data_IF_931952663438
#
_entry.id   IF_931952663438
#
_cell.length_a   1.000
_cell.length_b   1.000
_cell.length_c   1.000
_cell.angle_alpha   90.00
_cell.angle_beta   90.00
_cell.angle_gamma   90.00
#
_symmetry.space_group_name_H-M   'P 1'
#
loop_
_entity.id
_entity.type
_entity.pdbx_description
1 polymer ?
#
# COMPACT_ATOMS: atom_id res chain seq x y z
N UNK A 1 44.21 33.08 -28.68
CA UNK A 1 43.62 34.32 -27.90
C UNK A 1 41.90 34.62 -27.53
N UNK A 2 41.43 33.48 -26.98
CA UNK A 2 40.10 33.04 -26.25
C UNK A 2 39.74 33.95 -25.37
N UNK A 3 38.62 34.95 -25.97
CA UNK A 3 37.93 35.85 -24.88
C UNK A 3 36.96 35.16 -24.17
N UNK A 4 37.19 35.63 -22.86
CA UNK A 4 36.22 35.37 -21.71
C UNK A 4 35.51 36.34 -21.96
N UNK A 5 34.39 35.78 -22.59
CA UNK A 5 33.21 36.18 -22.17
C UNK A 5 32.38 36.65 -20.63
N UNK A 6 32.60 38.02 -20.25
CA UNK A 6 32.37 38.05 -18.58
C UNK A 6 30.82 38.56 -19.14
N UNK A 7 30.15 37.00 -18.38
CA UNK A 7 28.78 36.69 -17.95
C UNK A 7 28.06 38.28 -17.28
N UNK A 8 27.78 39.06 -17.82
CA UNK A 8 26.44 39.85 -17.38
C UNK A 8 25.90 39.80 -15.43
N UNK A 9 26.13 40.69 -14.96
CA UNK A 9 25.71 40.21 -13.40
C UNK A 9 24.10 39.63 -13.22
N UNK A 10 23.25 40.16 -14.15
CA UNK A 10 22.08 39.96 -14.80
C UNK A 10 22.03 38.19 -15.06
N UNK A 11 22.86 37.73 -16.21
CA UNK A 11 22.66 36.50 -16.76
C UNK A 11 23.35 35.30 -14.88
N UNK A 12 24.36 36.30 -14.23
CA UNK A 12 24.70 35.16 -13.19
C UNK A 12 23.40 35.03 -12.11
N UNK A 13 22.84 36.29 -12.24
CA UNK A 13 21.42 35.93 -11.52
C UNK A 13 20.39 34.77 -11.81
N UNK A 14 20.30 34.81 -13.35
CA UNK A 14 19.70 33.93 -13.60
C UNK A 14 19.55 32.40 -13.76
N UNK A 15 21.46 32.42 -14.15
CA UNK A 15 22.17 30.74 -13.48
C UNK A 15 21.72 30.36 -11.79
N UNK A 16 21.67 31.47 -10.94
CA UNK A 16 21.63 31.14 -9.58
C UNK A 16 20.34 30.91 -9.44
N UNK A 17 18.92 31.66 -10.06
CA UNK A 17 17.80 31.40 -9.68
C UNK A 17 17.68 30.31 -10.16
N UNK A 18 17.98 29.74 -10.99
CA UNK A 18 17.37 28.42 -12.07
C UNK A 18 18.50 27.19 -11.05
N UNK A 19 19.13 27.73 -10.11
CA UNK A 19 19.91 26.26 -9.65
C UNK A 19 19.36 26.12 -8.19
N UNK A 20 17.98 27.30 -7.55
CA UNK A 20 17.64 27.30 -6.65
C UNK A 20 16.76 25.75 -6.35
N UNK A 21 16.90 24.90 -5.79
CA UNK A 21 16.08 23.57 -5.90
C UNK A 21 14.86 24.27 -5.20
N UNK A 22 13.48 24.46 -5.41
CA UNK A 22 11.92 24.89 -5.46
C UNK A 22 11.86 23.83 -3.83
N UNK A 23 12.23 24.60 -2.85
CA UNK A 23 12.36 24.35 -1.10
C UNK A 23 11.03 23.43 -0.96
N UNK A 24 10.09 23.17 -1.65
CA UNK A 24 8.94 22.40 -1.76
C UNK A 24 9.20 20.53 -2.04
N UNK A 25 10.87 20.21 -2.99
CA UNK A 25 10.77 19.10 -3.42
C UNK A 25 11.44 18.33 -2.67
N UNK A 26 10.94 17.26 -2.33
CA UNK A 26 11.58 15.87 -1.40
C UNK A 26 13.49 15.78 -1.68
N UNK A 27 14.25 15.70 -1.39
CA UNK A 27 15.37 15.53 -1.12
C UNK A 27 15.38 13.87 -1.31
N UNK A 28 16.51 14.10 -2.92
CA UNK A 28 16.41 12.51 -3.59
C UNK A 28 16.79 11.28 -2.86
N UNK A 29 17.80 11.57 -1.80
CA UNK A 29 17.69 10.65 -0.53
C UNK A 29 16.44 10.18 -0.16
N UNK A 30 15.91 10.83 0.58
CA UNK A 30 14.46 11.34 1.59
C UNK A 30 13.44 10.79 0.88
N UNK A 31 13.23 10.49 -0.80
CA UNK A 31 12.27 9.97 -1.44
C UNK A 31 12.61 8.26 -1.83
N UNK A 32 14.23 8.06 -2.06
CA UNK A 32 13.60 6.58 -2.42
C UNK A 32 13.52 5.83 -0.70
N UNK A 33 14.15 6.53 0.21
CA UNK A 33 13.66 5.94 1.77
C UNK A 33 12.66 5.50 1.70
N UNK A 34 11.52 6.89 1.72
CA UNK A 34 10.15 7.05 2.14
C UNK A 34 9.90 5.86 0.97
N UNK A 35 10.12 5.37 -0.08
CA UNK A 35 9.71 4.30 -1.30
C UNK A 35 10.08 2.87 -1.24
N UNK A 36 10.79 3.16 -0.64
CA UNK A 36 11.20 1.49 -0.26
C UNK A 36 10.55 1.90 1.32
N UNK A 37 10.37 2.62 2.25
CA UNK A 37 9.21 2.51 3.48
C UNK A 37 8.25 1.90 3.27
N UNK A 38 7.22 2.97 1.88
CA UNK A 38 6.20 2.44 1.63
C UNK A 38 5.68 1.12 0.81
N UNK A 39 7.22 0.76 0.08
CA UNK A 39 6.59 -0.71 -0.65
C UNK A 39 6.79 -1.82 0.42
N UNK A 40 7.66 -2.01 1.65
CA UNK A 40 7.48 -2.88 2.44
C UNK A 40 6.33 -2.56 3.75
N UNK A 41 5.98 -1.32 4.12
CA UNK A 41 4.72 -1.30 4.82
C UNK A 41 3.52 -1.41 4.46
N UNK A 42 3.23 -1.36 3.14
CA UNK A 42 2.11 -1.63 2.17
C UNK A 42 2.42 -3.26 2.20
N UNK A 43 3.66 -3.61 1.99
CA UNK A 43 3.32 -5.14 1.27
C UNK A 43 2.52 -5.76 3.07
N UNK A 44 3.62 -5.59 3.85
CA UNK A 44 3.49 -6.06 5.26
C UNK A 44 1.68 -5.39 5.67
N UNK A 45 1.34 -4.30 5.19
CA UNK A 45 0.09 -4.28 5.63
C UNK A 45 -1.15 -5.30 4.86
N UNK A 46 -0.59 -5.45 3.36
CA UNK A 46 -1.69 -6.13 2.77
C UNK A 46 -2.17 -7.82 3.11
N UNK A 47 -0.64 -8.16 3.23
CA UNK A 47 -0.52 -9.82 4.08
C UNK A 47 -1.75 -9.93 4.57
N UNK A 48 -1.06 -8.82 5.96
CA UNK A 48 -2.13 -9.11 7.58
C UNK A 48 -3.65 -9.01 6.90
N UNK A 49 -3.84 -7.67 6.38
CA UNK A 49 -5.04 -7.25 6.09
C UNK A 49 -6.13 -8.01 5.17
N UNK A 50 -5.67 -8.70 4.33
CA UNK A 50 -5.96 -9.26 3.22
C UNK A 50 -6.18 -11.05 3.86
N UNK A 51 -5.36 -11.45 4.55
CA UNK A 51 -5.39 -12.78 5.49
C UNK A 51 -6.77 -12.37 6.38
N UNK A 52 -6.71 -11.21 7.02
CA UNK A 52 -7.55 -11.15 8.02
C UNK A 52 -9.25 -10.61 7.35
N UNK A 53 -9.55 -10.59 6.31
CA UNK A 53 -10.79 -10.39 5.93
C UNK A 53 -11.07 -11.31 5.23
N UNK A 54 -10.09 -12.67 4.50
CA UNK A 54 -10.28 -13.62 3.51
C UNK A 54 -9.69 -14.70 4.09
N UNK A 55 -10.37 -15.89 4.08
CA UNK A 55 -10.43 -17.02 5.21
C UNK A 55 -9.66 -17.72 3.70
N UNK A 56 -9.78 -17.91 2.75
CA UNK A 56 -9.17 -18.47 2.16
C UNK A 56 -7.70 -17.96 2.07
N UNK A 57 -7.47 -16.59 1.42
CA UNK A 57 -6.32 -15.71 1.87
C UNK A 57 -5.48 -16.28 2.97
N UNK A 58 -6.25 -16.32 3.91
CA UNK A 58 -5.05 -16.96 5.54
C UNK A 58 -4.65 -17.82 5.62
N UNK A 59 -5.21 -19.06 4.85
CA UNK A 59 -4.42 -20.30 4.43
C UNK A 59 -3.46 -20.05 2.98
N UNK A 60 -3.89 -19.42 2.47
CA UNK A 60 -2.95 -18.92 1.42
C UNK A 60 -2.16 -17.63 1.63
N UNK A 61 -1.68 -17.68 2.97
CA UNK A 61 -0.38 -16.00 3.52
C UNK A 61 0.59 -15.99 1.95
N UNK A 62 1.31 -17.33 1.56
CA UNK A 62 2.91 -17.13 0.55
C UNK A 62 1.70 -16.32 -0.81
N UNK A 63 0.74 -16.36 -0.97
CA UNK A 63 -0.37 -16.37 -2.24
C UNK A 63 -0.37 -14.47 -2.03
N UNK A 64 -0.16 -13.91 -1.22
CA UNK A 64 -0.14 -12.59 -1.40
C UNK A 64 1.13 -11.89 -1.69
N UNK A 65 1.92 -12.39 -0.83
CA UNK A 65 3.34 -12.23 -0.82
C UNK A 65 4.13 -12.39 -2.57
N UNK A 66 3.49 -13.76 -3.43
CA UNK A 66 4.15 -14.20 -4.43
C UNK A 66 3.16 -13.21 -5.14
N UNK A 67 2.01 -12.13 -5.30
CA UNK A 67 1.66 -11.12 -6.19
C UNK A 67 2.25 -9.79 -6.00
N UNK A 68 3.08 -9.48 -4.60
CA UNK A 68 3.84 -8.49 -4.17
C UNK A 68 5.10 -8.73 -4.66
N UNK A 69 6.08 -9.49 -4.98
CA UNK A 69 6.92 -10.51 -5.54
C UNK A 69 6.67 -9.91 -6.91
N UNK A 70 5.57 -10.21 -8.01
CA UNK A 70 5.14 -10.26 -8.95
C UNK A 70 5.17 -8.93 -9.36
N UNK A 71 4.08 -7.99 -8.90
CA UNK A 71 3.88 -6.65 -8.42
C UNK A 71 5.21 -5.97 -8.61
N UNK A 72 6.08 -6.01 -7.89
CA UNK A 72 7.41 -5.25 -7.71
C UNK A 72 8.32 -5.29 -8.79
N UNK A 73 8.38 -6.79 -9.06
CA UNK A 73 9.19 -7.57 -10.34
C UNK A 73 8.51 -6.83 -11.51
N UNK A 74 7.37 -6.81 -11.68
CA UNK A 74 6.65 -5.67 -13.34
C UNK A 74 7.02 -4.45 -13.33
N UNK A 75 6.78 -3.94 -11.33
CA UNK A 75 7.32 -2.54 -11.74
C UNK A 75 8.73 -2.17 -11.80
N UNK A 76 9.96 -3.00 -11.50
CA UNK A 76 11.28 -2.67 -11.61
C UNK A 76 11.48 -3.29 -13.12
N UNK A 77 10.97 -3.75 -13.91
CA UNK A 77 10.73 -4.16 -15.33
C UNK A 77 10.53 -2.93 -15.97
N UNK A 78 9.28 -1.95 -15.82
CA UNK A 78 9.12 -1.11 -15.99
C UNK A 78 9.86 0.59 -15.71
N UNK A 79 11.21 0.56 -15.10
CA UNK A 79 12.01 1.58 -14.36
C UNK A 79 12.08 2.50 -15.59
N UNK A 80 12.02 1.86 -16.85
CA UNK A 80 12.65 2.45 -18.05
C UNK A 80 10.84 3.48 -19.10
N UNK A 81 9.90 3.37 -18.43
CA UNK A 81 9.11 3.59 -19.06
C UNK A 81 9.00 5.23 -19.53
N UNK A 82 8.49 5.99 -19.87
CA UNK A 82 8.20 7.15 -19.79
C UNK A 82 7.34 7.87 -18.50
N UNK A 83 6.53 6.56 -18.58
CA UNK A 83 4.82 7.05 -17.87
C UNK A 83 5.33 6.83 -16.08
N UNK A 84 5.28 7.70 -15.27
CA UNK A 84 5.14 7.24 -13.93
C UNK A 84 4.11 6.86 -13.48
N UNK A 85 3.94 5.71 -13.06
CA UNK A 85 2.80 4.41 -12.51
C UNK A 85 2.35 5.04 -11.19
N UNK A 86 3.40 5.66 -10.46
CA UNK A 86 3.00 6.22 -8.46
C UNK A 86 1.72 7.23 -8.51
N UNK A 87 1.13 7.92 -9.53
CA UNK A 87 0.29 8.16 -9.83
C UNK A 87 -1.16 7.62 -10.27
N UNK A 88 -0.61 6.48 -10.14
CA UNK A 88 -2.04 5.17 -10.03
C UNK A 88 -2.50 4.85 -8.57
N UNK A 89 -1.75 4.44 -7.96
CA UNK A 89 -1.32 4.09 -6.91
C UNK A 89 -2.14 4.28 -5.83
N UNK A 90 -2.28 5.17 -5.68
CA UNK A 90 -4.07 5.63 -4.52
C UNK A 90 -5.24 4.87 -5.68
N UNK A 91 -5.26 5.20 -6.54
CA UNK A 91 -6.32 4.61 -7.26
C UNK A 91 -6.70 2.55 -6.63
N UNK A 92 -5.00 2.05 -7.41
CA UNK A 92 -4.98 0.63 -7.35
C UNK A 92 -5.35 0.04 -5.76
N UNK A 93 -4.36 1.03 -4.58
CA UNK A 93 -5.14 1.05 -3.31
C UNK A 93 -6.39 0.79 -3.20
N UNK A 94 -7.16 1.71 -3.62
CA UNK A 94 -8.62 2.19 -3.58
C UNK A 94 -9.37 0.69 -3.91
N UNK A 95 -8.63 0.68 -4.99
CA UNK A 95 -9.86 -0.69 -5.91
C UNK A 95 -9.48 -1.70 -4.95
N UNK A 96 -8.30 -2.27 -4.76
CA UNK A 96 -7.64 -3.43 -3.85
C UNK A 96 -8.84 -3.11 -2.53
N UNK A 97 -8.86 -2.33 -1.51
CA UNK A 97 -9.97 -2.39 -0.38
C UNK A 97 -11.18 -2.04 -0.75
N UNK A 98 -11.67 -1.85 -1.57
CA UNK A 98 -13.04 -1.62 -1.98
C UNK A 98 -13.45 -2.98 -2.49
N UNK A 99 -12.78 -4.01 -3.38
CA UNK A 99 -12.71 -5.23 -3.46
C UNK A 99 -12.60 -5.91 -2.10
N UNK A 100 -12.03 -5.99 -1.73
CA UNK A 100 -11.87 -7.14 -0.32
C UNK A 100 -13.05 -7.43 0.13
N UNK A 101 -13.06 -5.87 1.01
CA UNK A 101 -14.45 -5.64 1.41
C UNK A 101 -15.92 -6.01 1.10
N UNK A 102 -15.87 -5.31 -0.43
CA UNK A 102 -17.05 -5.70 -1.08
C UNK A 102 -17.83 -7.16 -1.56
N UNK A 103 -16.51 -8.37 -1.70
CA UNK A 103 -16.28 -9.40 -2.02
C UNK A 103 -15.30 -10.28 -1.24
N UNK A 104 -15.78 -10.25 0.41
CA UNK A 104 -15.42 -11.18 1.12
C UNK A 104 -15.61 -12.25 0.67
N UNK A 105 -14.71 -13.35 1.09
CA UNK A 105 -14.62 -14.70 0.54
C UNK A 105 -15.16 -15.71 2.11
N UNK A 106 -15.74 -16.19 2.53
CA UNK A 106 -16.38 -16.99 3.74
C UNK A 106 -16.29 -18.24 3.38
N UNK A 107 -15.76 -19.33 4.11
CA UNK A 107 -15.85 -20.77 3.80
C UNK A 107 -17.30 -21.10 4.50
N UNK A 108 -17.93 -20.90 5.14
CA UNK A 108 -19.33 -21.25 5.37
C UNK A 108 -20.50 -21.38 4.51
N UNK A 109 -20.23 -21.00 2.82
CA UNK A 109 -21.14 -20.94 2.40
C UNK A 109 -21.31 -22.61 2.11
N UNK A 110 -20.17 -23.45 2.25
CA UNK A 110 -20.55 -25.26 2.23
C UNK A 110 -21.16 -25.74 3.48
N UNK A 111 -20.77 -25.41 4.49
CA UNK A 111 -21.16 -26.39 5.73
C UNK A 111 -22.56 -26.10 6.63
N UNK A 112 -23.00 -24.87 5.81
CA UNK A 112 -24.13 -24.54 7.16
C UNK A 112 -25.36 -24.12 6.32
N UNK A 113 -25.66 -24.00 5.12
CA UNK A 113 -26.60 -23.80 4.25
C UNK A 113 -26.89 -22.46 4.39
N UNK A 114 -26.54 -21.44 5.51
CA UNK A 114 -26.37 -19.72 5.58
C UNK A 114 -25.50 -19.62 4.81
N UNK A 115 -26.05 -18.50 4.07
CA UNK A 115 -24.79 -17.57 3.22
C UNK A 115 -24.67 -16.66 4.25
N UNK A 116 -23.72 -16.25 5.21
CA UNK A 116 -23.27 -15.66 6.26
C UNK A 116 -23.05 -14.37 4.74
N UNK A 117 -24.15 -13.37 4.61
CA UNK A 117 -23.74 -12.10 3.89
C UNK A 117 -23.05 -11.50 4.27
N UNK A 118 -21.37 -11.28 4.28
CA UNK A 118 -20.69 -10.34 4.82
C UNK A 118 -20.65 -9.39 3.48
N UNK A 119 -20.72 -8.21 3.87
CA UNK A 119 -20.36 -7.38 3.04
C UNK A 119 -21.88 -6.67 2.77
N UNK A 120 -21.71 -5.74 1.72
CA UNK A 120 -22.42 -5.23 0.72
C UNK A 120 -23.75 -6.21 0.39
N UNK A 121 -23.89 -7.06 0.71
CA UNK A 121 -25.14 -7.97 0.09
C UNK A 121 -25.38 -8.46 -1.10
N UNK A 122 -24.02 -8.44 -2.01
CA UNK A 122 -23.74 -9.06 -3.48
C UNK A 122 -23.60 -10.27 -3.35
N UNK A 123 -24.25 -10.70 -4.45
CA UNK A 123 -24.26 -12.32 -4.51
C UNK A 123 -22.15 -12.64 -4.34
N UNK A 124 -21.75 -13.69 -3.89
CA UNK A 124 -21.13 -13.98 -3.89
C UNK A 124 -20.09 -14.92 -5.32
N UNK A 125 -19.08 -14.15 -5.87
CA UNK A 125 -18.36 -14.31 -7.13
C UNK A 125 -17.67 -15.71 -6.53
N UNK A 126 -17.27 -16.71 -7.54
CA UNK A 126 -16.30 -18.07 -7.24
C UNK A 126 -15.14 -17.45 -6.73
N UNK A 127 -14.93 -18.17 -6.17
CA UNK A 127 -13.67 -18.43 -5.19
C UNK A 127 -12.06 -17.87 -5.91
N UNK A 128 -12.24 -18.92 -6.93
CA UNK A 128 -10.67 -18.66 -7.71
C UNK A 128 -10.76 -17.37 -8.59
N UNK A 129 -12.01 -17.01 -8.54
CA UNK A 129 -12.31 -15.32 -10.10
C UNK A 129 -11.83 -14.82 -8.81
N UNK A 130 -12.15 -14.36 -7.17
CA UNK A 130 -12.03 -13.74 -6.22
C UNK A 130 -10.19 -13.55 -5.78
N UNK A 131 -9.87 -14.80 -5.74
CA UNK A 131 -8.27 -14.85 -5.29
C UNK A 131 -7.38 -14.17 -6.58
N UNK A 132 -8.07 -14.84 -7.77
CA UNK A 132 -7.12 -14.13 -8.87
C UNK A 132 -7.34 -12.20 -9.17
N UNK A 133 -8.74 -12.14 -8.65
CA UNK A 133 -8.51 -10.16 -8.82
C UNK A 133 -7.80 -9.74 -7.93
N UNK A 134 -7.76 -10.59 -6.38
CA UNK A 134 -6.85 -9.79 -5.14
C UNK A 134 -5.82 -9.91 -5.65
N UNK A 135 -5.17 -11.13 -6.20
CA UNK A 135 -3.74 -11.10 -6.67
C UNK A 135 -3.37 -10.21 -7.57
N UNK A 136 -4.09 -9.79 -8.47
CA UNK A 136 -3.69 -8.88 -9.82
C UNK A 136 -4.13 -7.21 -8.96
N UNK A 137 -4.32 -6.70 -8.04
CA UNK A 137 -4.78 -5.80 -7.41
C UNK A 137 -3.73 -5.01 -6.45
N UNK A 138 -3.44 -6.70 -5.41
CA UNK A 138 -1.67 -6.65 -4.95
C UNK A 138 -0.73 -6.20 -6.32
N UNK A 139 -0.60 -7.38 -6.94
CA UNK A 139 0.78 -6.89 -7.65
C UNK A 139 0.76 -5.42 -8.65
N UNK A 140 -0.77 -4.99 -8.89
CA UNK A 140 -1.21 -3.95 -9.39
C UNK A 140 -0.49 -2.14 -8.35
N UNK A 141 -0.44 -2.74 -7.37
CA UNK A 141 -0.56 -1.81 -6.38
C UNK A 141 0.75 -1.52 -5.97
N UNK A 142 1.38 -2.76 -5.86
CA UNK A 142 2.56 -3.09 -5.54
C UNK A 142 3.67 -2.90 -6.93
N UNK A 143 3.50 -2.74 -8.30
CA UNK A 143 4.03 -2.03 -8.80
C UNK A 143 4.06 -0.81 -9.48
N UNK A 144 3.17 0.19 -9.11
CA UNK A 144 2.74 1.15 -9.23
C UNK A 144 4.28 1.41 -8.26
N UNK A 145 4.50 1.32 -6.76
CA UNK A 145 5.48 1.51 -5.73
C UNK A 145 6.94 1.02 -6.34
N UNK A 146 6.80 0.04 -6.98
CA UNK A 146 7.86 -0.70 -7.01
C UNK A 146 8.70 -0.02 -8.14
N UNK A 147 8.00 0.56 -9.40
CA UNK A 147 8.58 1.21 -10.73
C UNK A 147 9.32 2.39 -10.35
N UNK A 148 8.66 3.48 -9.18
CA UNK A 148 8.74 4.50 -8.51
C UNK A 148 10.39 4.20 -8.24
N UNK A 149 10.33 3.17 -6.91
CA UNK A 149 11.95 2.66 -6.35
C UNK A 149 12.74 2.43 -7.56
N UNK A 150 12.64 2.00 -8.13
CA UNK A 150 13.44 1.47 -9.33
C UNK A 150 13.79 2.63 -10.04
N UNK A 151 12.96 3.35 -10.54
CA UNK A 151 13.35 5.29 -11.15
C UNK A 151 14.08 5.80 -10.50
N UNK A 152 13.82 5.81 -8.77
CA UNK A 152 14.99 6.28 -8.03
C UNK A 152 16.21 5.49 -7.41
N UNK A 153 16.50 4.52 -7.42
CA UNK A 153 17.56 4.05 -7.51
C UNK A 153 18.71 4.32 -9.06
N UNK A 154 18.15 4.35 -9.91
CA UNK A 154 19.37 4.96 -11.14
C UNK A 154 19.43 6.42 -10.71
N UNK A 155 19.40 7.19 -9.71
CA UNK A 155 20.15 8.58 -9.51
C UNK A 155 21.22 8.12 -8.26
N UNK A 156 21.37 7.08 -8.37
CA UNK A 156 22.56 6.86 -6.93
C UNK A 156 23.56 5.74 -7.59
N UNK A 157 24.64 5.21 -6.78
CA UNK A 157 25.50 4.55 -7.34
C UNK A 157 25.00 3.50 -6.22
N UNK A 158 25.18 2.25 -6.97
CA UNK A 158 24.54 1.28 -6.72
C UNK A 158 24.68 0.58 -4.97
N UNK A 159 25.24 1.26 -4.57
CA UNK A 159 26.03 0.55 -3.21
C UNK A 159 25.42 1.86 -2.60
N UNK A 160 24.69 3.23 -2.22
CA UNK A 160 24.22 3.87 -1.88
C UNK A 160 22.98 3.71 -2.43
N UNK A 161 22.51 3.59 -2.63
CA UNK A 161 21.00 3.17 -3.50
C UNK A 161 20.21 1.96 -2.39
N UNK A 162 21.27 0.97 -2.63
CA UNK A 162 20.98 -0.37 -1.29
C UNK A 162 21.10 0.20 -0.09
N UNK A 163 21.85 0.96 0.20
CA UNK A 163 21.70 1.25 1.72
C UNK A 163 20.27 2.31 2.06
N UNK A 164 19.98 2.81 1.22
CA UNK A 164 19.31 3.63 1.50
C UNK A 164 17.86 3.04 1.34
N UNK A 165 17.71 2.03 0.38
CA UNK A 165 16.58 0.86 0.50
C UNK A 165 16.66 0.32 1.71
N UNK A 166 17.75 -0.68 2.10
CA UNK A 166 17.51 -1.14 3.70
C UNK A 166 17.06 -0.51 4.64
N UNK A 167 17.37 1.25 4.67
CA UNK A 167 16.93 2.09 5.73
C UNK A 167 15.84 1.63 5.64
N UNK A 168 15.01 2.58 4.25
CA UNK A 168 13.31 2.53 3.91
C UNK A 168 12.73 1.39 4.45
N UNK A 169 12.70 -0.01 3.78
CA UNK A 169 12.78 -0.99 4.25
C UNK A 169 12.46 -1.51 5.63
N UNK A 170 13.70 -1.31 6.31
CA UNK A 170 13.47 -1.46 8.00
C UNK A 170 12.59 -0.72 8.51
N UNK A 171 12.81 0.92 8.12
CA UNK A 171 11.73 1.45 8.99
C UNK A 171 9.97 1.14 8.44
N UNK A 172 10.18 1.29 7.19
CA UNK A 172 8.80 -0.22 6.80
C UNK A 172 8.04 -0.89 7.81
N UNK A 173 8.62 -2.18 8.00
CA UNK A 173 8.89 -3.02 8.62
C UNK A 173 8.78 -2.91 10.57
N UNK A 174 9.59 -1.66 10.29
CA UNK A 174 9.78 -1.54 12.06
C UNK A 174 8.57 -0.81 12.30
N UNK A 175 7.99 0.13 11.47
CA UNK A 175 7.04 0.96 11.94
C UNK A 175 5.57 -0.22 11.64
N UNK A 176 5.46 -0.55 10.40
CA UNK A 176 4.22 -2.02 10.88
C UNK A 176 4.03 -3.10 11.77
N UNK A 177 5.38 -3.07 12.58
CA UNK A 177 5.54 -4.02 13.11
C UNK A 177 4.58 -3.55 14.84
N UNK A 178 5.10 -2.19 14.69
CA UNK A 178 4.80 -1.32 15.78
C UNK A 178 3.59 -1.15 16.11
N UNK A 179 2.81 -0.47 15.31
CA UNK A 179 1.82 -0.15 15.06
C UNK A 179 0.39 -1.00 15.08
N UNK A 180 1.00 -2.76 14.86
CA UNK A 180 0.63 -3.92 14.69
C UNK A 180 0.44 -4.13 16.48
N UNK A 181 1.73 -3.85 17.26
CA UNK A 181 1.99 -4.35 18.85
C UNK A 181 1.48 -3.49 19.30
N UNK A 182 0.64 -2.07 19.03
CA UNK A 182 0.28 -1.23 19.45
C UNK A 182 -1.51 -1.31 19.25
N UNK A 183 -2.10 -2.65 18.60
CA UNK A 183 -3.15 -3.13 18.32
C UNK A 183 -3.97 -1.75 17.93
N UNK A 184 -3.03 -1.12 16.85
CA UNK A 184 -3.87 -0.40 16.31
C UNK A 184 -4.46 -0.92 14.66
N UNK A 185 -5.80 -0.27 14.74
CA UNK A 185 -6.76 -0.82 13.79
C UNK A 185 -6.00 -0.42 12.34
N UNK A 186 -6.44 -1.04 10.78
CA UNK A 186 -6.35 -0.64 9.64
C UNK A 186 -6.92 0.54 9.42
N UNK A 187 -7.46 1.45 9.76
CA UNK A 187 -7.16 2.12 9.54
C UNK A 187 -6.02 3.24 9.43
N UNK A 188 -5.25 3.31 10.80
CA UNK A 188 -4.10 3.51 10.95
C UNK A 188 -2.64 3.23 9.94
N UNK A 189 -3.01 1.96 9.82
CA UNK A 189 -2.01 1.83 8.22
C UNK A 189 -2.45 2.70 7.26
N UNK A 190 -3.74 2.12 6.79
CA UNK A 190 -4.42 2.72 5.37
C UNK A 190 -3.75 4.72 5.81
N UNK A 191 -3.79 5.24 7.12
CA UNK A 191 -3.85 7.00 6.90
C UNK A 191 -1.88 6.93 7.14
N UNK A 192 -1.20 6.17 7.50
CA UNK A 192 0.47 6.27 7.27
C UNK A 192 0.42 6.31 5.69
N UNK A 193 -0.37 4.92 5.18
CA UNK A 193 0.10 5.14 3.69
C UNK A 193 -0.09 5.79 2.95
N UNK A 194 -1.73 6.57 3.04
CA UNK A 194 -1.66 8.01 2.71
C UNK A 194 -1.16 8.57 2.63
N UNK A 195 -0.56 9.54 3.28
CA UNK A 195 0.08 10.40 3.71
C UNK A 195 1.19 9.74 2.94
N UNK A 196 2.41 8.61 3.60
CA UNK A 196 3.60 8.83 2.74
C UNK A 196 3.17 8.83 0.87
N UNK A 197 2.57 8.60 0.70
CA UNK A 197 1.85 8.65 -0.90
C UNK A 197 1.30 10.19 -1.18
N UNK A 198 0.93 11.11 -0.35
CA UNK A 198 0.79 12.42 -0.62
C UNK A 198 1.72 13.06 -0.71
N UNK A 199 2.98 12.54 0.05
CA UNK A 199 4.21 13.57 0.27
C UNK A 199 5.17 13.27 -0.53
N UNK A 200 4.94 11.80 -1.42
CA UNK A 200 5.42 11.37 -2.63
C UNK A 200 5.33 12.01 -3.52
N UNK A 201 4.09 11.91 -3.76
CA UNK A 201 3.15 12.60 -4.98
C UNK A 201 3.42 14.01 -5.17
N UNK A 202 4.18 14.64 -4.09
CA UNK A 202 4.24 16.55 -3.71
C UNK A 202 3.38 17.05 -4.25
N UNK A 203 3.29 17.76 -5.42
CA UNK A 203 2.63 19.08 -6.50
C UNK A 203 1.66 18.42 -7.65
N UNK A 204 1.93 17.29 -8.22
CA UNK A 204 1.33 16.76 -9.05
C UNK A 204 -0.04 15.52 -8.60
N UNK A 205 -0.33 15.67 -6.98
CA UNK A 205 -1.66 15.17 -6.39
C UNK A 205 -3.11 16.11 -7.33
N UNK A 206 -3.98 15.17 -7.57
CA UNK A 206 -4.79 15.64 -8.51
C UNK A 206 -6.48 15.36 -7.34
N UNK A 207 -7.42 16.04 -8.05
CA UNK A 207 -8.64 15.58 -7.08
C UNK A 207 -9.14 14.45 -6.60
N UNK A 208 -8.54 13.34 -7.82
CA UNK A 208 -8.80 11.90 -7.71
C UNK A 208 -7.96 11.27 -7.15
N UNK A 209 -6.83 11.70 -6.72
CA UNK A 209 -5.92 10.76 -5.47
C UNK A 209 -6.19 11.43 -4.39
N UNK A 210 -6.82 12.50 -4.26
CA UNK A 210 -7.44 12.83 -2.92
C UNK A 210 -8.62 11.75 -2.34
N UNK A 211 -9.94 11.52 -3.24
CA UNK A 211 -10.78 10.93 -3.54
C UNK A 211 -10.76 9.84 -3.28
N UNK A 212 -9.46 9.16 -4.06
CA UNK A 212 -9.17 7.63 -3.93
C UNK A 212 -8.40 7.42 -2.13
N UNK A 213 -7.59 7.96 -1.90
CA UNK A 213 -7.15 8.18 -0.40
C UNK A 213 -8.25 8.39 0.66
N UNK A 214 -9.04 9.17 0.17
CA UNK A 214 -10.35 9.24 1.27
C UNK A 214 -11.07 7.64 1.26
N UNK A 215 -11.50 7.68 -0.37
CA UNK A 215 -12.48 6.60 -0.13
C UNK A 215 -11.19 5.43 0.94
N UNK A 216 -10.38 5.05 0.57
CA UNK A 216 -9.51 3.57 1.43
C UNK A 216 -9.30 4.19 3.12
N UNK A 217 -9.76 5.68 3.05
CA UNK A 217 -9.51 5.87 4.60
C UNK A 217 -11.33 5.83 5.33
N UNK A 218 -12.08 5.89 4.21
CA UNK A 218 -14.10 5.80 4.88
C UNK A 218 -13.81 4.76 4.83
N UNK A 219 -13.66 3.14 4.05
CA UNK A 219 -14.07 2.10 4.21
C UNK A 219 -12.84 1.37 5.14
N UNK A 220 -11.60 1.56 5.68
CA UNK A 220 -10.82 1.18 6.45
C UNK A 220 -12.01 1.48 8.07
N UNK A 221 -12.17 2.56 7.61
CA UNK A 221 -12.92 3.66 8.73
C UNK A 221 -13.70 2.86 9.44
N UNK A 222 -14.81 2.51 8.26
CA UNK A 222 -16.22 1.60 8.47
C UNK A 222 -15.77 0.02 9.37
N UNK A 223 -15.00 -0.22 8.59
CA UNK A 223 -14.12 -1.60 9.40
C UNK A 223 -13.85 -1.21 10.57
N UNK A 224 -12.37 -0.58 11.24
CA UNK A 224 -12.15 -0.23 12.28
C UNK A 224 -13.09 0.06 13.38
N UNK A 225 -14.34 0.62 12.65
CA UNK A 225 -15.70 1.18 13.61
C UNK A 225 -16.54 0.46 13.88
N UNK A 226 -16.07 -0.92 13.28
CA UNK A 226 -17.35 -2.33 13.67
C UNK A 226 -17.15 -2.77 15.05
N UNK A 227 -18.25 -2.69 16.08
CA UNK A 227 -17.91 -3.51 17.79
C UNK A 227 -18.01 -4.79 17.55
N UNK A 228 -18.08 -5.42 16.93
CA UNK A 228 -17.81 -6.76 17.21
C UNK A 228 -16.12 -7.58 16.68
N UNK A 229 -15.59 -5.92 16.57
CA UNK A 229 -13.94 -6.86 15.48
C UNK A 229 -13.32 -6.23 16.16
N UNK A 230 -12.35 -6.97 17.01
CA UNK A 230 -11.47 -6.64 17.69
C UNK A 230 -10.42 -6.83 17.60
N UNK A 231 -9.06 -6.30 17.36
CA UNK A 231 -7.72 -6.12 16.16
C UNK A 231 -6.86 -6.71 17.39
N UNK A 232 -6.50 -7.74 17.59
CA UNK A 232 -5.04 -8.28 18.43
C UNK A 232 -3.59 -7.98 17.50
N UNK A 233 -2.14 -8.35 18.20
CA UNK A 233 -1.19 -8.01 17.03
C UNK A 233 -1.35 -8.98 16.07
N UNK A 234 -1.52 -10.05 15.91
CA UNK A 234 -1.53 -11.32 15.53
C UNK A 234 -3.12 -12.01 14.77
N UNK A 235 -4.19 -11.48 14.92
CA UNK A 235 -5.64 -11.82 14.41
C UNK A 235 -6.50 -10.43 14.88
N UNK A 236 -7.61 -11.04 13.59
CA UNK A 236 -8.88 -10.46 13.94
C UNK A 236 -9.48 -11.29 14.29
N UNK A 237 -10.32 -10.83 15.77
CA UNK A 237 -11.24 -11.71 16.36
C UNK A 237 -12.30 -11.19 15.72
N UNK A 238 -13.71 -11.95 15.81
CA UNK A 238 -15.11 -11.66 15.54
C UNK A 238 -15.72 -12.22 16.69
N UNK A 239 -16.26 -11.08 17.62
CA UNK A 239 -17.34 -11.67 18.43
C UNK A 239 -18.64 -11.87 18.15
N UNK A 240 -19.17 -13.27 18.32
CA UNK A 240 -20.71 -13.46 17.50
C UNK A 240 -20.88 -13.76 19.09
N UNK A 241 -22.24 -13.23 18.94
CA UNK A 241 -23.43 -12.91 20.31
C UNK A 241 -22.55 -13.66 21.90
N UNK A 242 -22.68 -13.50 22.70
CA UNK A 242 -22.45 -14.14 24.20
C UNK A 242 -23.00 -15.70 24.05
N UNK A 243 -22.27 -16.10 23.53
CA UNK A 243 -22.79 -18.44 23.89
C UNK A 243 -22.26 -18.76 22.69
N UNK A 244 -22.01 -17.90 21.75
CA UNK A 244 -21.58 -18.68 20.23
C UNK A 244 -19.82 -18.46 20.13
N UNK A 245 -19.49 -19.48 19.23
CA UNK A 245 -17.77 -19.51 19.13
C UNK A 245 -17.37 -18.30 18.65
N UNK A 246 -16.18 -18.15 19.33
CA UNK A 246 -15.49 -17.14 18.97
C UNK A 246 -15.09 -17.27 17.48
N UNK A 247 -14.91 -16.53 16.60
CA UNK A 247 -14.03 -16.94 15.12
C UNK A 247 -12.81 -15.48 15.17
N UNK A 248 -11.92 -16.30 14.94
CA UNK A 248 -10.42 -15.71 14.62
C UNK A 248 -10.14 -15.95 13.57
N UNK A 249 -10.13 -14.34 12.12
CA UNK A 249 -9.57 -14.50 10.97
C UNK A 249 -10.92 -15.35 10.45
N UNK A 250 -12.34 -15.58 11.08
CA UNK A 250 -13.77 -15.96 10.31
C UNK A 250 -13.23 -17.62 10.76
N UNK A 251 -12.53 -18.23 11.67
CA UNK A 251 -12.50 -19.72 11.70
C UNK A 251 -13.01 -20.01 13.15
N UNK A 252 -14.12 -20.68 13.12
CA UNK A 252 -14.22 -20.88 14.64
C UNK A 252 -13.08 -21.44 15.32
N UNK A 253 -13.15 -20.93 17.00
CA UNK A 253 -12.52 -21.96 17.51
C UNK A 253 -12.68 -22.54 19.00
N UNK A 254 -12.93 -23.71 19.05
CA UNK A 254 -13.28 -24.53 20.19
C UNK A 254 -12.96 -24.27 21.54
#
# INVERSE_FOLDING_TARGET
MATETISTPAEARRWQAERTPSRTALAPRARLVLLSFLMLFVELALIRWTAANNVYLASLTNFVLLASFLGIGIGFLRANSPRSLLSLAPMALAALVAYVLVFPVSINAFATGHVLHGGFGLPALPEWLSISVVFLLVAATLATIGQETARSFRRFSPLEAYRLDILGSLLGIGTFSLLSFLWLPPIAWGALASLVLLVLLGRRWRWWHIASLLAVLALLGVESASPHDSWSPYYKVHAIHAGAPHLVNGVPTH
#
